data_IF_768458582193
#
_entry.id   IF_768458582193
#
_cell.length_a   1.000
_cell.length_b   1.000
_cell.length_c   1.000
_cell.angle_alpha   90.00
_cell.angle_beta   90.00
_cell.angle_gamma   90.00
#
_symmetry.space_group_name_H-M   'P 1'
#
loop_
_entity.id
_entity.type
_entity.pdbx_description
1 polymer ?
#
# COMPACT_ATOMS: atom_id res chain seq x y z
N UNK A 1 -8.09 -6.51 -22.38
CA UNK A 1 -6.74 -7.05 -22.05
C UNK A 1 -6.73 -6.65 -20.63
N UNK A 2 -6.12 -8.06 -19.82
CA UNK A 2 -5.58 -7.75 -17.90
C UNK A 2 -4.13 -7.48 -17.92
N UNK A 3 -4.13 -6.20 -17.86
CA UNK A 3 -3.34 -5.03 -17.00
C UNK A 3 -3.10 -5.13 -15.74
N UNK A 4 -2.14 -4.59 -15.38
CA UNK A 4 -1.71 -4.20 -13.92
C UNK A 4 -1.45 -2.49 -14.89
N UNK A 5 -1.51 -1.93 -13.91
CA UNK A 5 -1.57 -0.38 -14.21
C UNK A 5 -1.09 0.29 -12.75
N UNK A 6 0.10 1.14 -12.99
CA UNK A 6 0.64 1.66 -12.09
C UNK A 6 0.85 3.20 -12.63
N UNK A 7 0.69 4.31 -11.19
CA UNK A 7 0.26 5.73 -11.72
C UNK A 7 1.39 6.02 -10.87
N UNK A 8 2.35 6.92 -10.90
CA UNK A 8 3.50 8.09 -10.52
C UNK A 8 2.98 8.93 -9.83
N UNK A 9 2.12 9.46 -8.74
CA UNK A 9 2.09 10.93 -8.63
C UNK A 9 3.28 11.30 -7.59
N UNK A 10 4.09 11.72 -7.96
CA UNK A 10 5.05 12.52 -7.51
C UNK A 10 5.19 14.19 -6.81
N UNK A 11 5.50 13.83 -5.62
CA UNK A 11 5.52 15.39 -5.09
C UNK A 11 6.98 15.81 -5.06
N UNK A 12 7.00 16.54 -6.40
CA UNK A 12 8.39 17.40 -7.06
C UNK A 12 9.02 17.90 -5.85
N UNK A 13 8.66 18.93 -4.30
CA UNK A 13 9.59 19.37 -3.66
C UNK A 13 10.01 17.75 -2.93
N UNK A 14 10.12 17.23 -2.40
CA UNK A 14 10.06 15.93 -1.33
C UNK A 14 11.02 14.68 -2.53
N UNK A 15 10.07 14.43 -3.62
CA UNK A 15 10.41 13.64 -4.36
C UNK A 15 10.58 12.22 -3.35
N UNK A 16 11.93 11.27 -3.50
CA UNK A 16 11.48 10.13 -2.59
C UNK A 16 12.12 9.89 -1.14
N UNK A 17 12.36 11.23 -0.74
CA UNK A 17 12.60 11.84 0.65
C UNK A 17 14.02 11.11 0.43
N UNK A 18 14.40 10.27 1.65
CA UNK A 18 15.68 9.53 1.89
C UNK A 18 15.55 8.08 1.77
N UNK A 19 14.57 7.41 0.97
CA UNK A 19 14.22 6.08 0.47
C UNK A 19 14.43 5.33 1.16
N UNK A 20 14.14 5.75 2.82
CA UNK A 20 14.02 4.48 4.35
C UNK A 20 12.74 3.88 4.75
N UNK A 21 11.81 4.97 3.89
CA UNK A 21 10.13 4.54 4.81
C UNK A 21 9.26 4.48 3.34
N UNK A 22 8.74 2.91 3.20
CA UNK A 22 7.79 2.46 2.10
C UNK A 22 6.48 2.40 2.98
N UNK A 23 5.38 2.79 2.70
CA UNK A 23 4.27 3.15 3.28
C UNK A 23 3.19 1.72 2.19
N UNK A 24 2.45 1.01 2.16
CA UNK A 24 1.62 0.74 1.91
C UNK A 24 0.48 0.24 2.51
N UNK A 25 -0.50 0.95 2.15
CA UNK A 25 -2.06 0.77 2.17
C UNK A 25 -2.84 -0.23 1.46
N UNK A 26 -3.63 -1.31 2.59
CA UNK A 26 -4.30 -2.02 2.07
C UNK A 26 -5.58 -2.09 2.90
N UNK A 27 -6.30 -1.58 1.33
CA UNK A 27 -8.05 -1.56 1.97
C UNK A 27 -8.62 -3.25 1.87
N UNK A 28 -7.88 -4.14 1.91
CA UNK A 28 -8.55 -5.08 1.72
C UNK A 28 -9.04 -6.33 0.76
N UNK A 29 -8.71 -5.39 -0.31
CA UNK A 29 -8.85 -6.11 -1.91
C UNK A 29 -7.08 -6.71 -2.07
N UNK A 30 -7.45 -8.03 -2.01
CA UNK A 30 -6.16 -8.65 -2.20
C UNK A 30 -5.67 -8.52 -3.33
N UNK A 31 -6.12 -8.38 -4.58
CA UNK A 31 -4.96 -8.26 -5.56
C UNK A 31 -4.29 -7.08 -5.48
N UNK A 32 -4.50 -5.97 -5.07
CA UNK A 32 -3.77 -4.52 -5.34
C UNK A 32 -2.58 -4.71 -4.13
N UNK A 33 -3.20 -5.37 -2.88
CA UNK A 33 -2.31 -5.33 -1.65
C UNK A 33 -0.89 -6.28 -2.38
N UNK A 34 -0.85 -7.31 -3.00
CA UNK A 34 -0.49 -8.38 -4.00
C UNK A 34 0.66 -8.00 -4.23
N UNK A 35 0.02 -7.05 -5.58
CA UNK A 35 0.91 -6.74 -6.22
C UNK A 35 1.87 -5.06 -5.71
N UNK A 36 1.40 -4.52 -4.85
CA UNK A 36 1.90 -3.16 -4.08
C UNK A 36 3.24 -3.77 -2.98
N UNK A 37 2.74 -4.91 -2.50
CA UNK A 37 4.09 -5.29 -1.67
C UNK A 37 4.99 -6.25 -2.26
N UNK A 38 4.67 -6.63 -4.07
CA UNK A 38 5.78 -7.38 -4.36
C UNK A 38 6.92 -6.07 -5.38
N UNK A 39 5.76 -4.96 -5.17
CA UNK A 39 6.34 -4.11 -6.07
C UNK A 39 7.60 -3.19 -5.06
N UNK A 40 7.06 -3.07 -3.51
CA UNK A 40 7.58 -2.58 -2.69
C UNK A 40 8.79 -3.31 -2.23
N UNK A 41 8.79 -4.74 -2.52
CA UNK A 41 9.82 -5.96 -2.16
C UNK A 41 11.13 -5.74 -3.69
N UNK A 42 10.21 -5.60 -4.68
CA UNK A 42 11.60 -5.39 -5.75
C UNK A 42 12.08 -3.91 -6.03
N UNK A 43 11.72 -2.83 -5.05
CA UNK A 43 11.97 -1.74 -4.98
C UNK A 43 13.21 -1.39 -4.07
N UNK A 44 13.26 -2.63 -3.03
CA UNK A 44 14.34 -2.80 -2.20
C UNK A 44 15.85 -3.98 -2.47
N UNK A 45 15.26 -4.46 -3.69
CA UNK A 45 16.41 -4.59 -4.82
C UNK A 45 17.56 -3.82 -5.18
N UNK A 46 16.87 -2.49 -5.42
CA UNK A 46 17.74 -1.51 -5.88
C UNK A 46 18.54 -1.05 -4.24
N UNK A 47 19.90 -0.62 -5.05
CA UNK A 47 20.64 -0.09 -4.16
C UNK A 47 20.66 1.01 -3.13
N UNK A 48 19.32 1.79 -3.81
CA UNK A 48 18.93 3.56 -2.96
C UNK A 48 18.46 3.11 -1.91
N UNK A 49 17.11 1.75 -2.00
CA UNK A 49 16.01 1.66 -1.51
C UNK A 49 16.67 0.10 -0.79
N UNK A 50 17.78 -0.36 -0.92
CA UNK A 50 17.92 -2.07 0.26
C UNK A 50 17.84 -2.03 1.67
N UNK A 51 17.70 -0.99 2.52
CA UNK A 51 17.62 -0.12 3.84
C UNK A 51 16.24 -0.17 3.63
N UNK A 52 15.12 0.02 2.68
CA UNK A 52 14.25 0.74 2.83
C UNK A 52 13.03 -0.37 4.21
N UNK A 53 12.81 0.35 4.69
CA UNK A 53 11.54 -0.62 5.49
C UNK A 53 10.26 -0.41 5.07
N UNK A 54 9.43 -1.75 4.78
CA UNK A 54 8.35 -1.66 4.54
C UNK A 54 6.79 -2.10 5.79
N UNK A 55 5.97 -0.68 5.50
CA UNK A 55 5.50 -0.29 6.76
C UNK A 55 4.25 -0.91 6.14
N UNK A 56 3.34 -1.86 6.24
CA UNK A 56 2.12 -2.80 5.21
C UNK A 56 1.23 -2.11 6.85
N UNK A 57 0.31 -0.90 6.10
CA UNK A 57 -0.99 -0.28 6.55
C UNK A 57 -2.49 -0.70 6.43
N UNK A 58 -2.95 -0.77 7.93
CA UNK A 58 -4.41 -0.83 7.45
C UNK A 58 -5.20 0.10 8.28
N UNK A 59 -6.65 0.30 8.18
CA UNK A 59 -7.43 0.62 8.94
C UNK A 59 -8.54 -0.09 9.12
N UNK A 60 -8.53 0.06 10.14
CA UNK A 60 -10.01 -1.25 10.99
C UNK A 60 -10.91 -0.25 12.29
N UNK A 61 -12.74 -0.16 11.57
CA UNK A 61 -13.19 0.57 12.51
C UNK A 61 -13.30 0.73 14.73
N UNK A 62 -12.47 -0.44 14.68
CA UNK A 62 -12.25 -0.76 16.24
C UNK A 62 -11.30 -1.77 16.73
N UNK A 63 -10.35 -1.88 18.20
CA UNK A 63 -9.81 -2.64 18.73
C UNK A 63 -9.95 -3.68 18.20
N UNK A 64 -11.59 -4.65 18.56
CA UNK A 64 -11.60 -5.97 18.47
C UNK A 64 -11.44 -6.30 16.65
N UNK A 65 -12.00 -5.54 15.60
CA UNK A 65 -11.27 -5.51 14.21
C UNK A 65 -9.92 -5.99 14.40
N UNK A 66 -8.76 -4.94 14.49
CA UNK A 66 -8.16 -4.67 14.90
C UNK A 66 -7.06 -6.01 15.20
N UNK A 67 -7.40 -6.32 16.39
CA UNK A 67 -7.01 -7.73 17.06
C UNK A 67 -6.71 -9.19 16.02
N UNK A 68 -8.30 -8.83 15.94
CA UNK A 68 -8.14 -10.11 15.07
C UNK A 68 -7.69 -9.91 13.30
N UNK A 69 -7.19 -8.56 12.84
CA UNK A 69 -6.20 -8.58 11.53
C UNK A 69 -4.72 -8.83 12.15
N UNK A 70 -4.05 -8.40 13.40
CA UNK A 70 -3.24 -8.85 13.59
C UNK A 70 -2.56 -9.58 13.63
N UNK A 71 -3.63 -10.72 13.85
CA UNK A 71 -3.17 -12.02 14.20
C UNK A 71 -3.28 -12.87 12.77
N UNK A 72 -4.14 -12.26 11.76
CA UNK A 72 -3.93 -12.77 10.64
C UNK A 72 -3.05 -12.63 9.27
N UNK A 73 -2.72 -11.26 9.91
CA UNK A 73 -1.60 -10.54 8.94
C UNK A 73 -0.29 -10.93 9.23
N UNK A 74 0.07 -11.36 11.01
CA UNK A 74 1.39 -11.51 11.41
C UNK A 74 1.50 -12.56 10.66
N UNK A 75 0.61 -13.74 10.73
CA UNK A 75 1.02 -15.32 9.50
C UNK A 75 1.58 -15.23 8.60
N UNK A 76 0.78 -14.17 7.90
CA UNK A 76 0.49 -14.07 6.32
C UNK A 76 1.66 -13.33 5.59
N UNK A 77 2.21 -11.98 6.49
CA UNK A 77 3.62 -11.51 6.29
C UNK A 77 4.89 -12.32 6.50
N UNK A 78 5.09 -13.38 7.50
CA UNK A 78 5.86 -14.67 8.08
C UNK A 78 5.67 -15.34 6.89
N UNK A 79 5.61 -15.84 6.31
CA UNK A 79 5.37 -16.73 5.40
C UNK A 79 5.71 -16.20 4.34
N UNK A 80 5.65 -15.20 3.57
CA UNK A 80 6.26 -14.69 2.14
C UNK A 80 7.46 -13.99 2.29
N UNK A 81 7.90 -14.03 4.09
CA UNK A 81 9.47 -13.93 4.17
C UNK A 81 10.23 -12.51 3.72
N UNK A 82 9.37 -11.15 2.93
CA UNK A 82 9.62 -9.82 2.81
C UNK A 82 10.12 -9.05 3.53
N UNK A 83 9.92 -9.32 5.40
CA UNK A 83 10.33 -8.38 5.82
C UNK A 83 9.74 -6.88 5.96
N UNK A 84 8.50 -7.53 6.23
CA UNK A 84 6.93 -6.20 6.55
C UNK A 84 6.57 -5.83 8.10
N UNK A 85 6.81 -4.59 7.95
CA UNK A 85 6.73 -4.20 9.71
C UNK A 85 4.70 -4.17 9.26
N UNK A 86 4.11 -4.25 9.72
CA UNK A 86 2.34 -4.74 10.13
C UNK A 86 2.13 -3.45 10.44
N UNK A 87 1.64 -2.27 10.72
CA UNK A 87 0.69 -1.29 11.03
C UNK A 87 -0.38 -1.19 11.04
N UNK A 88 -1.62 -1.56 12.29
CA UNK A 88 -2.83 -2.40 12.19
C UNK A 88 -3.45 -0.82 12.95
N UNK A 89 -4.05 0.13 12.32
CA UNK A 89 -4.79 1.30 12.82
C UNK A 89 -5.98 1.18 13.24
N UNK A 90 -6.66 1.64 14.28
CA UNK A 90 -7.65 2.00 14.34
C UNK A 90 -8.95 2.88 14.28
N UNK A 91 -9.59 3.11 13.44
CA UNK A 91 -9.98 5.02 13.08
C UNK A 91 -10.82 5.40 14.02
N UNK A 92 -11.33 4.74 15.48
CA UNK A 92 -11.96 5.60 16.47
C UNK A 92 -12.77 6.89 15.94
N UNK A 93 -13.73 6.69 14.63
CA UNK A 93 -14.52 7.51 14.29
C UNK A 93 -13.77 8.82 13.21
N UNK A 94 -12.64 8.75 13.14
CA UNK A 94 -11.38 9.47 12.26
C UNK A 94 -11.84 8.90 10.80
N UNK A 95 -11.74 9.87 10.06
CA UNK A 95 -11.64 9.54 8.32
C UNK A 95 -10.46 9.14 7.94
N UNK A 96 -10.28 7.98 7.27
CA UNK A 96 -9.76 7.60 6.15
C UNK A 96 -7.76 8.56 5.76
N UNK A 97 -9.06 9.93 5.50
CA UNK A 97 -7.96 10.84 5.22
C UNK A 97 -7.07 11.44 6.47
N UNK A 98 -8.02 11.36 7.11
CA UNK A 98 -6.78 12.03 8.53
C UNK A 98 -6.00 10.82 8.71
N UNK A 99 -6.10 9.91 8.84
CA UNK A 99 -5.25 8.57 9.45
C UNK A 99 -3.91 8.65 8.40
N UNK A 100 -4.93 8.58 7.00
CA UNK A 100 -3.42 8.71 6.21
C UNK A 100 -2.51 9.23 5.94
N UNK A 101 -3.05 10.58 6.67
CA UNK A 101 -1.87 11.73 6.30
C UNK A 101 -1.59 12.02 7.68
N UNK A 102 -1.76 11.87 8.99
CA UNK A 102 -1.19 11.34 10.05
C UNK A 102 0.34 10.92 10.13
N UNK A 103 -0.47 9.48 9.52
CA UNK A 103 0.62 8.29 9.63
C UNK A 103 1.54 8.02 8.88
N UNK A 104 1.26 8.64 7.09
CA UNK A 104 2.11 8.71 6.25
C UNK A 104 2.99 9.79 6.35
N UNK A 105 3.27 11.17 6.61
CA UNK A 105 3.54 12.31 6.58
C UNK A 105 5.28 12.24 6.19
N UNK A 106 5.73 11.60 7.15
CA UNK A 106 6.91 11.06 6.73
C UNK A 106 7.42 9.90 5.88
N UNK A 107 6.22 9.25 5.76
CA UNK A 107 6.96 8.01 4.02
C UNK A 107 7.69 8.86 2.91
N UNK A 108 8.48 7.92 2.97
CA UNK A 108 9.09 8.26 1.40
C UNK A 108 8.85 7.90 0.27
N UNK A 109 8.16 7.05 0.58
CA UNK A 109 6.99 6.56 -1.13
C UNK A 109 5.89 5.93 -0.29
N UNK A 110 4.16 6.23 -0.70
CA UNK A 110 3.37 5.30 -0.64
C UNK A 110 2.84 4.62 -1.50
N UNK A 111 2.43 3.49 -1.32
CA UNK A 111 1.80 2.93 -2.42
C UNK A 111 -0.01 3.00 -2.01
N UNK A 112 -0.99 2.95 -3.26
CA UNK A 112 -2.31 2.85 -2.61
C UNK A 112 -2.62 1.91 -4.02
N UNK A 113 -3.65 1.55 -3.56
CA UNK A 113 -4.80 0.78 -4.39
C UNK A 113 -5.98 1.54 -4.99
N UNK A 114 -6.08 1.31 -6.90
CA UNK A 114 -7.43 1.51 -7.18
C UNK A 114 -8.50 1.10 -7.22
N UNK A 115 -9.43 1.42 -7.14
CA UNK A 115 -10.71 1.05 -7.47
C UNK A 115 -10.76 0.26 -8.99
N UNK A 116 -11.34 -0.90 -9.54
CA UNK A 116 -11.80 -1.22 -10.43
C UNK A 116 -12.65 0.11 -11.06
N UNK A 117 -12.46 0.17 -12.21
CA UNK A 117 -12.91 1.23 -13.47
C UNK A 117 -14.60 0.57 -13.61
N UNK A 118 -15.17 1.85 -13.14
CA UNK A 118 -16.85 1.94 -13.69
C UNK A 118 -17.22 3.09 -14.19
N UNK A 119 -17.83 3.24 -14.38
CA UNK A 119 -18.45 4.73 -15.00
C UNK A 119 -18.24 6.10 -13.95
N UNK A 120 -18.09 5.73 -12.78
CA UNK A 120 -17.74 6.71 -11.82
C UNK A 120 -16.17 6.66 -11.69
N UNK A 121 -15.60 6.20 -12.28
CA UNK A 121 -14.33 6.25 -11.62
C UNK A 121 -13.44 7.48 -12.21
N UNK A 122 -13.77 8.22 -13.23
CA UNK A 122 -13.12 9.30 -13.13
C UNK A 122 -13.47 10.05 -11.96
N UNK A 123 -14.61 10.41 -11.29
CA UNK A 123 -14.63 11.06 -10.07
C UNK A 123 -13.60 10.11 -8.82
N UNK A 124 -14.14 9.07 -9.02
CA UNK A 124 -13.33 8.63 -7.59
C UNK A 124 -12.00 8.68 -7.76
N UNK A 125 -11.30 8.56 -9.13
CA UNK A 125 -9.92 8.92 -9.32
C UNK A 125 -9.46 10.41 -8.82
N UNK A 126 -10.39 11.57 -9.35
CA UNK A 126 -10.31 12.92 -9.20
C UNK A 126 -10.63 13.01 -7.54
N UNK A 127 -11.63 12.11 -6.59
CA UNK A 127 -11.43 12.65 -5.35
C UNK A 127 -10.04 11.99 -4.66
N UNK A 128 -9.67 10.89 -4.86
CA UNK A 128 -8.79 10.31 -4.57
C UNK A 128 -7.39 11.15 -4.87
N UNK A 129 -6.85 11.99 -6.12
CA UNK A 129 -5.87 13.04 -5.84
C UNK A 129 -6.05 14.31 -5.20
N UNK A 130 -7.33 14.74 -4.92
CA UNK A 130 -7.41 16.04 -4.04
C UNK A 130 -7.81 14.95 -2.52
N UNK A 131 -7.81 13.87 -1.79
CA UNK A 131 -7.67 13.27 -0.89
C UNK A 131 -6.14 13.35 -0.55
N UNK A 132 -5.01 12.81 -1.06
CA UNK A 132 -3.75 12.67 -1.45
C UNK A 132 -2.99 13.85 -1.62
N UNK A 133 -3.55 14.98 -2.06
CA UNK A 133 -2.89 16.19 -2.23
C UNK A 133 -2.26 16.56 -0.60
N UNK A 134 -0.76 17.16 -0.87
CA UNK A 134 -0.17 17.19 0.00
C UNK A 134 0.65 15.91 0.85
N UNK A 135 0.37 15.40 0.42
CA UNK A 135 1.49 13.66 0.82
C UNK A 135 2.80 13.48 0.04
N UNK A 136 3.45 12.79 0.00
CA UNK A 136 5.03 12.60 -0.09
C UNK A 136 4.24 11.39 -1.44
N UNK A 137 5.76 11.58 -2.60
CA UNK A 137 5.62 10.55 -3.74
C UNK A 137 4.68 9.07 -3.33
N UNK A 138 3.80 9.14 -4.25
CA UNK A 138 2.65 7.71 -4.19
C UNK A 138 2.77 7.21 -5.66
N UNK A 139 2.87 6.03 -5.63
CA UNK A 139 2.68 4.54 -6.53
C UNK A 139 1.32 4.50 -6.83
N UNK A 140 0.12 4.68 -7.20
CA UNK A 140 -1.35 3.79 -7.49
C UNK A 140 -0.91 2.43 -8.15
N UNK A 141 -2.13 1.89 -7.66
CA UNK A 141 -1.69 0.57 -8.34
C UNK A 141 -3.14 -0.28 -8.03
N UNK A 142 -3.46 -0.37 -9.66
CA UNK A 142 -4.64 -1.63 -10.21
C UNK A 142 -4.07 -2.63 -10.39
N UNK A 143 -4.07 -3.56 -9.79
CA UNK A 143 -3.50 -5.09 -9.98
C UNK A 143 -5.09 -6.07 -11.19
N UNK A 144 -4.20 -6.30 -12.09
CA UNK A 144 -5.32 -7.40 -13.20
C UNK A 144 -6.06 -8.21 -12.84
N UNK A 145 -7.53 -8.55 -13.32
CA UNK A 145 -8.29 -9.58 -12.48
C UNK A 145 -7.42 -10.84 -12.37
N UNK A 146 -7.15 -11.64 -11.30
CA UNK A 146 -7.21 -13.10 -11.05
C UNK A 146 -5.57 -12.84 -10.75
N UNK A 147 -4.67 -11.53 -10.21
CA UNK A 147 -3.43 -11.69 -9.41
C UNK A 147 -3.34 -12.23 -8.09
N UNK A 148 -2.78 -13.55 -8.34
CA UNK A 148 -2.71 -14.60 -7.32
C UNK A 148 -1.22 -14.80 -7.02
N UNK A 149 -0.43 -13.61 -5.91
CA UNK A 149 0.77 -13.18 -5.85
C UNK A 149 0.90 -14.55 -4.58
N UNK A 150 0.07 -15.20 -4.42
CA UNK A 150 0.81 -16.37 -3.24
C UNK A 150 1.22 -17.34 -3.72
N UNK A 151 0.21 -17.81 -5.19
CA UNK A 151 1.06 -18.53 -5.92
C UNK A 151 3.00 -18.49 -6.91
N UNK A 152 2.56 -16.63 -7.03
CA UNK A 152 4.30 -16.50 -7.52
C UNK A 152 5.31 -16.55 -7.02
N UNK A 153 5.53 -16.44 -5.07
CA UNK A 153 6.22 -16.50 -4.34
C UNK A 153 6.77 -17.96 -3.70
N UNK A 154 5.24 -18.55 -4.08
CA UNK A 154 5.62 -20.35 -3.42
C UNK A 154 6.11 -21.00 -4.66
N UNK A 155 5.74 -21.05 -5.70
CA UNK A 155 7.09 -21.67 -6.92
C UNK A 155 8.63 -21.49 -6.64
N UNK A 156 8.82 -20.30 -6.59
CA UNK A 156 10.27 -19.96 -6.25
C UNK A 156 11.17 -20.13 -5.34
N UNK A 157 10.22 -21.12 -4.22
CA UNK A 157 11.65 -21.06 -2.70
C UNK A 157 11.07 -22.69 -2.55
#
# INVERSE_FOLDING_TARGET
>A
AKRNVVILRENREQGFGSRQRIDVWWGGKQANGSLMLLLAYLLRSDLKWQNAEIYLKLVLPNEIAAQAARANLSNWVKQLRIGVICQVLVSEGRSFNTILHESSADADLIFMGMAIPDDKFTQYYESLQLKTAGLPTIVFVLAAPGFAFHEVLSEDL
#
